data_IF_000155247419
#
_entry.id   IF_000155247419
#
_cell.length_a   1.000
_cell.length_b   1.000
_cell.length_c   1.000
_cell.angle_alpha   90.00
_cell.angle_beta   90.00
_cell.angle_gamma   90.00
#
_symmetry.space_group_name_H-M   'P 1'
#
loop_
_entity.id
_entity.type
_entity.pdbx_description
1 polymer ?
#
# COMPACT_ATOMS: atom_id res chain seq x y z
N UNK A 1 -12.10 9.37 -7.43
CA UNK A 1 -11.16 10.33 -6.99
C UNK A 1 -10.05 9.45 -6.93
N UNK A 2 -8.65 10.58 -7.12
CA UNK A 2 -7.63 9.59 -7.04
C UNK A 2 -6.96 11.01 -6.24
N UNK A 3 -5.46 10.72 -6.17
CA UNK A 3 -4.53 11.75 -5.39
C UNK A 3 -2.88 11.00 -5.31
N UNK A 4 -2.43 11.39 -5.90
CA UNK A 4 -0.73 11.11 -5.60
C UNK A 4 0.20 12.28 -4.92
N UNK A 5 0.90 11.41 -4.15
CA UNK A 5 1.54 11.88 -3.09
C UNK A 5 3.33 11.84 -3.74
N UNK A 6 3.89 13.35 -3.26
CA UNK A 6 4.86 13.15 -4.42
C UNK A 6 6.46 14.09 -3.19
N UNK A 7 7.56 13.91 -3.19
CA UNK A 7 8.21 14.23 -2.48
C UNK A 7 7.88 15.06 -1.06
N UNK A 8 7.20 14.11 -0.06
CA UNK A 8 6.85 14.76 0.64
C UNK A 8 7.73 13.96 1.86
N UNK A 9 8.20 14.92 2.52
CA UNK A 9 9.13 14.95 3.64
C UNK A 9 8.64 14.44 5.05
N UNK A 10 7.35 14.57 5.70
CA UNK A 10 6.81 13.90 6.72
C UNK A 10 5.56 13.84 6.23
N UNK A 11 4.97 12.53 6.17
CA UNK A 11 3.47 11.68 6.30
C UNK A 11 3.28 10.98 7.07
N UNK A 12 2.70 11.52 7.71
CA UNK A 12 2.38 10.40 9.25
C UNK A 12 1.39 9.86 9.27
N UNK A 13 1.57 8.70 9.54
CA UNK A 13 0.48 7.52 9.37
C UNK A 13 -0.90 8.09 9.51
N UNK A 14 -0.88 8.95 10.95
CA UNK A 14 -2.93 9.16 10.63
C UNK A 14 -3.22 10.24 9.15
N UNK A 15 -2.75 10.76 8.76
CA UNK A 15 -3.18 11.96 7.78
C UNK A 15 -3.65 11.00 6.55
N UNK A 16 -3.39 9.38 6.64
CA UNK A 16 -3.67 8.84 5.46
C UNK A 16 -5.44 8.21 5.63
N UNK A 17 -5.33 8.12 7.15
CA UNK A 17 -6.50 6.91 7.31
C UNK A 17 -8.34 7.95 7.28
N UNK A 18 -7.97 8.40 6.48
CA UNK A 18 -9.47 9.53 6.23
C UNK A 18 -9.94 10.00 4.32
N UNK A 19 -9.78 8.69 4.02
CA UNK A 19 -9.88 8.52 2.30
C UNK A 19 -10.90 7.53 2.00
N UNK A 20 -12.20 7.35 2.80
CA UNK A 20 -13.02 6.60 2.61
C UNK A 20 -13.81 6.84 1.28
N UNK A 21 -13.41 7.73 0.21
CA UNK A 21 -13.87 8.04 -1.25
C UNK A 21 -12.89 8.06 -2.37
N UNK A 22 -11.84 7.84 -1.78
CA UNK A 22 -10.58 7.59 -2.50
C UNK A 22 -10.77 6.50 -3.44
N UNK A 23 -10.56 6.20 -5.00
CA UNK A 23 -10.38 4.78 -5.13
C UNK A 23 -8.56 4.88 -6.05
N UNK A 24 -7.98 5.51 -6.51
CA UNK A 24 -6.44 5.41 -6.80
C UNK A 24 -5.56 6.19 -5.88
N UNK A 25 -4.30 5.40 -5.36
CA UNK A 25 -3.45 6.37 -4.61
C UNK A 25 -2.16 6.27 -5.42
N UNK A 26 -1.75 6.80 -5.49
CA UNK A 26 -0.25 6.55 -5.59
C UNK A 26 0.76 7.39 -5.02
N UNK A 27 1.82 6.91 -4.40
CA UNK A 27 2.88 7.45 -3.81
C UNK A 27 4.49 7.06 -4.49
N UNK A 28 5.18 8.25 -4.77
CA UNK A 28 6.36 8.55 -5.52
C UNK A 28 7.61 9.01 -4.82
N UNK A 29 8.60 8.50 -4.59
CA UNK A 29 9.92 9.63 -4.35
C UNK A 29 9.67 9.94 -2.90
N UNK A 30 9.12 8.89 -1.54
CA UNK A 30 9.34 9.10 -0.80
C UNK A 30 10.30 8.63 0.15
N UNK A 31 11.33 9.68 0.60
CA UNK A 31 12.35 9.23 0.99
C UNK A 31 12.28 9.63 2.64
N UNK A 32 11.52 10.06 3.59
CA UNK A 32 11.13 9.99 4.59
C UNK A 32 10.38 8.59 5.30
N UNK A 33 10.71 7.64 6.35
CA UNK A 33 10.14 6.89 7.07
C UNK A 33 8.65 6.98 6.50
N UNK A 34 7.68 6.02 6.18
CA UNK A 34 6.70 6.16 6.28
C UNK A 34 5.99 4.25 6.13
N UNK A 35 4.39 4.79 6.96
CA UNK A 35 4.05 3.44 6.86
C UNK A 35 2.57 3.59 5.92
N UNK A 36 1.98 2.82 5.63
CA UNK A 36 0.78 2.89 4.77
C UNK A 36 -0.37 2.41 5.61
N UNK A 37 -1.12 2.20 6.46
CA UNK A 37 -2.78 1.90 6.59
C UNK A 37 -3.81 2.27 6.36
N UNK A 38 -4.62 1.34 5.15
CA UNK A 38 -5.95 1.50 5.11
C UNK A 38 -6.67 1.50 6.00
N UNK A 39 -7.76 2.33 5.68
CA UNK A 39 -9.15 1.84 6.92
C UNK A 39 -9.75 0.54 6.14
N UNK A 40 -10.31 -0.34 7.40
CA UNK A 40 -11.17 -1.58 6.12
C UNK A 40 -12.56 -0.31 5.73
N UNK A 41 -12.81 -1.51 4.28
CA UNK A 41 -13.98 -0.77 3.76
C UNK A 41 -13.67 0.27 2.94
N UNK A 42 -12.49 0.77 2.72
CA UNK A 42 -12.60 1.49 2.20
C UNK A 42 -12.55 1.37 0.52
N UNK A 43 -12.78 2.75 -0.54
CA UNK A 43 -13.45 2.32 -1.51
C UNK A 43 -11.63 2.44 -3.00
N UNK A 44 -10.67 2.01 -2.17
CA UNK A 44 -9.34 1.86 -3.28
C UNK A 44 -9.65 0.50 -3.85
N UNK A 45 -9.40 1.11 -5.18
CA UNK A 45 -9.39 -0.40 -6.40
C UNK A 45 -8.05 -0.25 -6.62
N UNK A 46 -7.23 0.90 -6.54
CA UNK A 46 -5.67 0.99 -7.18
C UNK A 46 -4.65 1.76 -5.96
N UNK A 47 -3.34 0.48 -5.56
CA UNK A 47 -2.95 1.68 -4.62
C UNK A 47 -1.16 1.21 -5.39
N UNK A 48 -0.37 2.61 -5.51
CA UNK A 48 0.78 1.98 -6.00
C UNK A 48 2.26 2.85 -4.84
N UNK A 49 3.49 2.32 -4.96
CA UNK A 49 4.42 2.65 -4.15
C UNK A 49 5.78 3.23 -5.01
N UNK A 50 6.17 3.58 -5.61
CA UNK A 50 6.93 4.19 -6.82
C UNK A 50 8.57 4.91 -5.87
N UNK A 51 9.62 4.04 -5.55
CA UNK A 51 10.77 5.03 -5.41
C UNK A 51 10.39 5.15 -3.79
N UNK A 52 10.02 4.57 -3.31
CA UNK A 52 10.18 4.31 -1.63
C UNK A 52 10.63 3.77 -1.05
N UNK A 53 11.79 4.08 -0.97
CA UNK A 53 13.37 3.78 -0.43
C UNK A 53 12.86 3.11 1.69
N UNK A 54 12.15 4.41 2.05
CA UNK A 54 11.76 4.45 3.00
C UNK A 54 10.37 4.36 3.34
N UNK A 55 9.80 3.18 2.96
CA UNK A 55 8.83 2.71 3.13
C UNK A 55 9.17 1.08 4.22
N UNK A 56 8.44 1.24 4.78
CA UNK A 56 8.65 -0.04 6.19
C UNK A 56 7.58 -1.22 5.62
N UNK A 57 6.67 -0.17 6.23
CA UNK A 57 5.04 -1.42 6.46
C UNK A 57 4.09 -1.08 5.60
N UNK A 58 3.09 -1.52 4.85
CA UNK A 58 2.24 -2.08 4.48
C UNK A 58 1.21 -2.87 5.14
N UNK A 59 -0.31 -2.08 5.12
CA UNK A 59 -1.23 -2.83 5.89
C UNK A 59 -2.55 -2.34 4.82
N UNK A 60 -2.66 -2.91 3.91
CA UNK A 60 -3.99 -3.03 3.32
C UNK A 60 -5.10 -3.76 3.61
N UNK A 61 -5.01 -4.40 4.56
CA UNK A 61 -6.22 -5.91 4.85
C UNK A 61 -7.86 -5.18 4.77
N UNK A 62 -8.72 -6.16 4.86
CA UNK A 62 -9.98 -5.71 4.36
C UNK A 62 -10.08 -4.44 3.50
N UNK A 63 -9.21 -4.43 2.23
CA UNK A 63 -9.85 -3.26 1.31
C UNK A 63 -10.48 -4.24 0.13
N UNK A 64 -11.53 -4.04 0.57
CA UNK A 64 -12.59 -5.20 0.22
C UNK A 64 -12.87 -4.59 -1.89
N UNK A 65 -12.25 -3.42 -1.94
CA UNK A 65 -12.65 -3.14 -3.37
C UNK A 65 -11.22 -2.80 -4.03
N UNK A 66 -10.23 -3.52 -3.47
CA UNK A 66 -8.85 -3.23 -3.57
C UNK A 66 -8.54 -4.06 -4.92
N UNK A 67 -8.11 -4.12 -5.97
CA UNK A 67 -8.45 -4.99 -7.36
C UNK A 67 -7.20 -4.72 -7.68
N UNK A 68 -5.86 -3.80 -7.73
CA UNK A 68 -4.43 -3.85 -7.82
C UNK A 68 -3.46 -3.08 -6.68
N UNK A 69 -2.57 -3.96 -6.34
CA UNK A 69 -1.51 -3.02 -5.94
C UNK A 69 0.04 -3.15 -6.70
N UNK A 70 0.67 -2.39 -6.28
CA UNK A 70 1.91 -2.20 -6.91
C UNK A 70 3.08 -1.83 -6.16
N UNK A 71 4.79 -2.71 -6.01
CA UNK A 71 5.52 -2.00 -5.83
C UNK A 71 6.80 -2.02 -6.48
N UNK A 72 7.41 -0.64 -7.12
CA UNK A 72 8.38 -0.45 -7.55
C UNK A 72 9.34 -0.02 -6.82
N UNK A 73 10.66 -0.47 -6.41
CA UNK A 73 12.08 0.32 -5.65
C UNK A 73 10.92 -0.11 -4.42
N UNK A 74 10.78 -0.45 -3.40
CA UNK A 74 10.49 -0.35 -2.21
C UNK A 74 11.24 -1.24 -1.23
N UNK A 75 12.79 -0.61 -1.17
CA UNK A 75 13.71 -1.92 -0.65
C UNK A 75 13.30 -2.53 0.64
N UNK A 76 13.03 -1.71 1.35
CA UNK A 76 12.49 -1.62 2.91
C UNK A 76 11.46 -1.99 3.88
N UNK A 77 10.63 -2.79 2.56
CA UNK A 77 9.30 -2.85 2.84
C UNK A 77 9.53 -4.48 3.99
N UNK A 78 8.74 -4.53 4.76
CA UNK A 78 8.98 -5.80 5.40
C UNK A 78 7.56 -6.22 5.82
N UNK A 79 7.06 -5.90 6.71
CA UNK A 79 5.44 -6.33 6.74
C UNK A 79 4.12 -6.09 5.17
N UNK A 80 4.05 -7.04 4.71
CA UNK A 80 2.64 -6.74 4.04
C UNK A 80 1.72 -7.23 4.34
N UNK A 81 0.18 -6.68 4.38
CA UNK A 81 -0.56 -7.18 4.87
C UNK A 81 -1.51 -6.64 3.36
N UNK A 82 -2.15 -7.79 2.87
CA UNK A 82 -3.52 -8.08 1.57
C UNK A 82 -4.05 -9.11 2.45
N UNK A 83 -4.63 -9.68 2.98
CA UNK A 83 -5.30 -9.84 3.54
C UNK A 83 -7.35 -9.42 3.61
N UNK A 84 -7.82 -10.02 2.90
CA UNK A 84 -9.28 -9.98 2.74
C UNK A 84 -9.32 -8.73 1.29
N UNK A 85 -8.45 -8.77 0.63
CA UNK A 85 -8.71 -7.97 -0.51
C UNK A 85 -8.95 -8.54 -1.73
N UNK A 86 -9.76 -7.73 -2.28
CA UNK A 86 -10.50 -8.71 -3.97
C UNK A 86 -9.30 -8.23 -5.01
N UNK A 87 -8.04 -8.56 -4.30
CA UNK A 87 -6.93 -8.76 -6.23
C UNK A 87 -7.06 -9.30 -7.19
N UNK A 88 -7.53 -8.86 -8.34
CA UNK A 88 -7.71 -9.45 -9.27
C UNK A 88 -6.29 -10.34 -9.85
N UNK A 89 -5.31 -9.81 -9.69
CA UNK A 89 -4.25 -11.28 -9.96
C UNK A 89 -3.30 -11.08 -8.32
N UNK A 90 -2.45 -11.94 -7.95
CA UNK A 90 -1.89 -11.24 -7.50
C UNK A 90 -0.63 -11.03 -7.71
N UNK A 91 0.20 -9.73 -6.64
CA UNK A 91 0.91 -8.72 -7.32
C UNK A 91 2.13 -9.17 -7.18
N UNK A 92 2.57 -8.90 -8.71
CA UNK A 92 4.30 -10.11 -9.41
C UNK A 92 4.95 -8.89 -8.69
N UNK A 93 4.75 -7.38 -8.55
CA UNK A 93 5.74 -6.61 -7.96
C UNK A 93 6.16 -6.68 -6.73
N UNK A 94 5.67 -7.64 -5.85
CA UNK A 94 6.05 -8.32 -5.28
C UNK A 94 7.38 -8.68 -4.72
N UNK A 95 7.59 -9.51 -5.58
CA UNK A 95 9.05 -9.94 -6.02
C UNK A 95 10.21 -9.23 -5.70
N UNK A 96 9.64 -8.11 -6.59
CA UNK A 96 10.82 -7.13 -5.93
C UNK A 96 10.67 -6.42 -4.77
N UNK A 97 10.64 -7.30 -3.59
CA UNK A 97 10.55 -6.51 -2.45
C UNK A 97 11.46 -7.58 -1.56
N UNK A 98 12.61 -7.53 -1.63
CA UNK A 98 13.81 -8.26 -1.17
C UNK A 98 14.21 -7.93 0.02
N UNK A 99 13.78 -7.12 1.34
CA UNK A 99 13.24 -6.85 2.48
C UNK A 99 11.99 -7.87 3.02
N UNK A 100 11.11 -8.20 2.56
CA UNK A 100 10.05 -8.85 2.74
C UNK A 100 9.98 -10.23 3.38
N UNK A 101 9.80 -9.81 5.39
CA UNK A 101 9.71 -10.92 6.50
C UNK A 101 8.26 -11.85 6.33
N UNK A 102 7.12 -10.57 6.41
CA UNK A 102 5.78 -11.13 6.71
C UNK A 102 4.72 -10.50 5.23
N UNK A 103 4.12 -11.75 4.92
CA UNK A 103 3.17 -11.50 4.15
C UNK A 103 1.72 -12.47 4.51
N UNK A 104 0.82 -11.14 5.04
CA UNK A 104 -0.73 -12.04 4.85
C UNK A 104 -1.37 -11.73 3.75
N UNK A 105 -2.27 -12.45 2.91
CA UNK A 105 -2.37 -12.93 1.74
C UNK A 105 -3.84 -14.19 2.39
N UNK A 106 -4.21 -13.73 2.69
CA UNK A 106 -5.44 -14.95 3.73
C UNK A 106 -7.01 -14.34 3.36
N UNK A 107 -7.83 -15.13 2.41
CA UNK A 107 -8.70 -14.18 2.86
C UNK A 107 -9.83 -14.90 3.60
N UNK A 108 -10.34 -14.36 4.47
CA UNK A 108 -11.53 -14.79 5.09
C UNK A 108 -12.85 -14.99 4.84
N UNK A 109 -12.84 -16.51 4.84
CA UNK A 109 -14.51 -16.65 3.86
C UNK A 109 -15.51 -16.18 5.07
#
# INVERSE_FOLDING_TARGET
>A
MSISFGNLTVLESKSIMYFAKLKVINFKNLNSPISFNSTPDNRLEFVSFENTPSLTDVNLGRSSHLETVMFIDAPRMKPLDLSSCRLISFPVSILTLTSLEILNNMQNN
#
